data_IF_377120429591
#
_entry.id   IF_377120429591
#
_cell.length_a   1.000
_cell.length_b   1.000
_cell.length_c   1.000
_cell.angle_alpha   90.00
_cell.angle_beta   90.00
_cell.angle_gamma   90.00
#
_symmetry.space_group_name_H-M   'P 1'
#
loop_
_entity.id
_entity.type
_entity.pdbx_description
1 polymer ?
#
# COMPACT_ATOMS: atom_id res chain seq x y z
N UNK A 1 0.52 -15.23 -7.88
CA UNK A 1 1.69 -14.52 -7.41
C UNK A 1 2.67 -15.82 -7.50
N UNK A 2 3.50 -16.15 -8.25
CA UNK A 2 4.50 -16.94 -7.88
C UNK A 2 5.83 -17.36 -6.41
N UNK A 3 5.19 -17.90 -6.04
CA UNK A 3 6.20 -18.30 -4.46
C UNK A 3 7.04 -19.12 -4.86
N UNK A 4 7.56 -19.55 -5.84
CA UNK A 4 8.85 -20.53 -6.19
C UNK A 4 10.43 -20.04 -6.02
N UNK A 5 10.70 -18.69 -6.11
CA UNK A 5 11.09 -17.88 -6.06
C UNK A 5 11.59 -17.08 -4.58
N UNK A 6 10.34 -17.21 -3.87
CA UNK A 6 10.74 -16.71 -2.13
C UNK A 6 10.95 -17.75 -1.33
N UNK A 7 11.95 -17.50 0.03
CA UNK A 7 11.95 -18.05 1.14
C UNK A 7 10.53 -18.94 2.07
N UNK A 8 11.03 -19.93 2.16
CA UNK A 8 9.70 -20.17 3.11
C UNK A 8 8.82 -19.04 3.60
N UNK A 9 9.77 -18.76 4.76
CA UNK A 9 9.47 -17.65 5.36
C UNK A 9 8.75 -16.32 4.37
N UNK A 10 8.89 -16.25 3.84
CA UNK A 10 8.42 -14.80 2.68
C UNK A 10 7.12 -15.33 2.20
N UNK A 11 7.42 -16.92 1.89
CA UNK A 11 6.04 -17.83 0.93
C UNK A 11 5.17 -17.27 2.02
N UNK A 12 5.39 -17.84 3.61
CA UNK A 12 3.93 -17.89 4.22
C UNK A 12 3.38 -16.45 4.40
N UNK A 13 3.92 -15.42 4.68
CA UNK A 13 3.99 -14.08 4.84
C UNK A 13 3.44 -13.45 3.83
N UNK A 14 3.32 -13.53 2.11
CA UNK A 14 2.86 -13.58 1.03
C UNK A 14 1.45 -14.06 1.26
N UNK A 15 1.45 -15.59 1.62
CA UNK A 15 0.17 -16.05 1.61
C UNK A 15 -0.88 -15.55 2.64
N UNK A 16 -0.13 -15.43 3.63
CA UNK A 16 -1.10 -14.72 4.60
C UNK A 16 -1.63 -13.26 3.97
N UNK A 17 -0.93 -11.71 3.38
CA UNK A 17 -1.51 -10.81 2.99
C UNK A 17 -1.99 -10.93 2.01
N UNK A 18 -2.01 -12.26 1.13
CA UNK A 18 -3.06 -12.59 -0.39
C UNK A 18 -4.27 -13.11 0.20
N UNK A 19 -4.42 -13.06 1.91
CA UNK A 19 -5.87 -13.31 2.19
C UNK A 19 -6.12 -12.48 3.11
N UNK A 20 -5.71 -11.36 3.28
CA UNK A 20 -6.14 -10.03 3.50
C UNK A 20 -7.30 -9.68 3.09
N UNK A 21 -8.51 -8.90 3.84
CA UNK A 21 -9.44 -8.80 3.01
C UNK A 21 -8.92 -7.01 2.53
N UNK A 22 -9.89 -6.30 2.14
CA UNK A 22 -9.83 -5.23 1.64
C UNK A 22 -10.53 -4.30 2.99
N UNK A 23 -9.86 -3.21 3.54
CA UNK A 23 -9.64 -3.02 5.35
C UNK A 23 -9.06 -3.41 6.30
N UNK A 24 -8.47 -4.47 6.02
CA UNK A 24 -7.21 -5.15 6.94
C UNK A 24 -6.64 -4.46 7.40
N UNK A 25 -6.04 -4.29 8.56
CA UNK A 25 -5.02 -2.99 8.67
C UNK A 25 -3.51 -3.95 8.19
N UNK A 26 -2.35 -3.24 8.14
CA UNK A 26 -1.41 -4.07 6.93
C UNK A 26 -1.26 -4.32 8.83
N UNK A 27 -0.97 -4.12 9.57
CA UNK A 27 -0.81 -4.81 11.00
C UNK A 27 -1.17 -6.02 10.98
N UNK A 28 -2.52 -6.25 11.11
CA UNK A 28 -3.23 -7.35 11.37
C UNK A 28 -3.01 -8.68 10.34
N UNK A 29 -2.81 -7.96 9.38
CA UNK A 29 -2.29 -8.97 7.90
C UNK A 29 -1.43 -9.45 8.07
N UNK A 30 -0.33 -8.94 8.64
CA UNK A 30 1.03 -9.56 9.10
C UNK A 30 0.90 -10.05 10.49
N UNK A 31 0.66 -9.50 11.24
CA UNK A 31 0.19 -10.16 12.75
C UNK A 31 1.80 -10.58 13.14
N UNK A 32 2.03 -11.66 13.88
CA UNK A 32 3.60 -11.90 14.56
C UNK A 32 4.62 -11.53 13.88
N UNK A 33 4.75 -11.58 12.48
CA UNK A 33 5.26 -11.71 11.06
C UNK A 33 6.03 -9.86 10.62
N UNK A 34 5.41 -9.26 11.43
CA UNK A 34 5.03 -7.66 11.14
C UNK A 34 6.51 -7.42 11.23
N UNK A 35 7.26 -6.57 10.64
CA UNK A 35 8.57 -6.07 10.49
C UNK A 35 8.54 -5.37 11.64
N UNK A 36 10.02 -4.82 12.34
CA UNK A 36 10.15 -3.73 13.29
C UNK A 36 10.03 -2.49 12.53
N UNK A 37 10.20 -2.54 11.33
CA UNK A 37 9.70 -0.83 10.73
C UNK A 37 9.29 -1.11 9.46
N UNK A 38 8.71 -0.42 8.78
CA UNK A 38 8.23 -0.37 7.26
C UNK A 38 8.31 1.22 6.96
N UNK A 39 9.51 1.33 5.90
CA UNK A 39 9.90 2.61 5.75
C UNK A 39 9.18 3.25 4.46
N UNK A 40 8.50 4.60 4.25
CA UNK A 40 7.92 5.24 3.48
C UNK A 40 8.84 6.07 2.63
N UNK A 41 8.81 5.80 1.10
CA UNK A 41 9.60 6.17 0.33
C UNK A 41 8.82 7.35 -0.45
N UNK A 42 9.59 8.54 -0.83
CA UNK A 42 8.46 9.63 -1.65
C UNK A 42 8.85 9.22 -3.34
N UNK A 43 8.76 9.54 -4.24
CA UNK A 43 8.45 9.71 -5.54
C UNK A 43 10.05 9.97 -6.06
N UNK A 44 11.15 10.52 -5.08
CA UNK A 44 12.21 10.63 -5.48
C UNK A 44 13.63 9.58 -4.79
N UNK A 45 12.54 8.58 -4.29
CA UNK A 45 13.57 7.67 -3.22
C UNK A 45 13.63 7.62 -2.58
N UNK A 46 13.28 9.43 -2.10
CA UNK A 46 13.89 10.00 -0.78
C UNK A 46 12.82 9.17 0.98
N UNK A 47 14.09 8.17 1.45
CA UNK A 47 12.94 7.29 2.63
C UNK A 47 12.60 8.67 3.77
N UNK A 48 11.30 8.83 4.35
CA UNK A 48 11.01 9.91 4.69
C UNK A 48 10.42 9.39 6.01
N UNK A 49 10.08 8.07 6.26
CA UNK A 49 9.58 7.99 7.78
C UNK A 49 9.28 6.47 7.80
N UNK A 50 9.55 6.34 8.98
CA UNK A 50 8.34 4.29 9.12
C UNK A 50 7.19 4.85 9.36
N UNK A 51 6.36 4.07 8.73
CA UNK A 51 4.71 4.22 9.00
C UNK A 51 4.24 4.06 10.08
N UNK A 52 3.19 3.79 10.59
CA UNK A 52 2.22 3.08 11.88
C UNK A 52 1.41 1.81 10.69
N UNK A 53 1.99 0.72 10.90
CA UNK A 53 1.36 0.01 10.32
C UNK A 53 -0.56 -0.44 10.40
N UNK A 54 -0.70 0.08 11.53
CA UNK A 54 -1.63 -0.06 12.18
C UNK A 54 -3.10 1.20 11.28
N UNK A 55 -2.12 1.96 10.68
CA UNK A 55 -3.34 3.42 9.92
C UNK A 55 -3.21 2.74 8.19
N UNK A 56 -2.80 2.45 8.08
CA UNK A 56 -2.75 1.48 6.70
C UNK A 56 -4.24 0.42 6.81
N UNK A 57 -4.18 0.11 5.80
CA UNK A 57 -5.25 -0.85 4.94
C UNK A 57 -4.88 -1.49 3.83
N UNK A 58 -5.24 -2.43 3.72
CA UNK A 58 -5.36 -3.19 2.34
C UNK A 58 -6.16 -2.86 1.63
N UNK A 59 -5.95 -2.36 0.20
CA UNK A 59 -7.07 -1.66 -0.72
C UNK A 59 -7.23 -2.65 -2.02
N UNK A 60 -5.94 -3.77 -2.51
CA UNK A 60 -5.80 -5.00 -3.11
C UNK A 60 -5.67 -5.85 -2.40
N UNK A 61 -5.90 -7.64 -3.01
CA UNK A 61 -4.68 -8.44 -3.35
C UNK A 61 -3.05 -8.41 -3.53
N UNK A 62 -2.61 -9.20 -2.94
CA UNK A 62 -0.95 -9.25 -3.21
C UNK A 62 -0.44 -9.68 -4.39
N UNK A 63 -0.23 -8.49 -5.34
CA UNK A 63 0.41 -9.50 -6.71
C UNK A 63 1.59 -9.31 -7.20
N UNK A 64 1.77 -9.81 -8.24
CA UNK A 64 3.39 -10.48 -8.80
C UNK A 64 3.51 -8.35 -9.49
N UNK A 65 4.71 -8.10 -9.32
CA UNK A 65 5.37 -6.82 -10.57
C UNK A 65 6.63 -7.33 -11.18
N UNK A 66 6.13 -7.74 -11.85
CA UNK A 66 7.84 -7.62 -13.00
C UNK A 66 8.28 -6.58 -14.12
N UNK A 67 9.36 -6.52 -14.23
CA UNK A 67 10.54 -5.62 -14.84
C UNK A 67 11.10 -6.54 -16.01
N UNK A 68 10.23 -6.76 -17.19
CA UNK A 68 11.11 -7.55 -18.01
C UNK A 68 11.80 -6.60 -19.01
N UNK A 69 11.82 -5.30 -19.08
CA UNK A 69 12.57 -4.52 -20.05
C UNK A 69 13.74 -3.39 -19.85
N UNK A 70 13.54 -3.26 -18.13
CA UNK A 70 13.94 -2.14 -17.91
C UNK A 70 14.37 -3.04 -16.28
N UNK A 71 15.35 -2.31 -15.66
CA UNK A 71 15.79 -2.71 -14.16
C UNK A 71 15.49 -1.57 -13.66
N UNK A 72 14.86 -1.59 -12.59
CA UNK A 72 14.43 -0.17 -11.71
C UNK A 72 15.63 -0.31 -11.03
N UNK A 73 16.98 1.12 -10.76
CA UNK A 73 17.16 1.07 -9.28
C UNK A 73 16.80 2.59 -8.71
N UNK A 74 18.07 3.02 -7.61
CA UNK A 74 18.00 4.39 -6.95
C UNK A 74 17.65 5.39 -7.41
N UNK A 75 18.92 5.34 -8.75
CA UNK A 75 19.12 6.41 -9.44
C UNK A 75 18.71 6.48 -10.44
N UNK A 76 17.50 5.51 -11.22
CA UNK A 76 16.60 5.39 -12.50
C UNK A 76 15.39 4.60 -12.10
N UNK A 77 14.33 4.99 -11.20
CA UNK A 77 13.48 4.40 -10.77
C UNK A 77 12.33 4.45 -11.86
N UNK A 78 11.60 3.79 -11.89
CA UNK A 78 10.40 3.41 -12.90
C UNK A 78 9.07 3.48 -12.30
N UNK A 79 8.73 4.79 -13.02
CA UNK A 79 7.31 5.10 -12.63
C UNK A 79 6.22 4.04 -13.19
N UNK A 80 5.39 3.68 -12.61
CA UNK A 80 4.03 2.51 -12.72
C UNK A 80 2.87 3.33 -12.52
N UNK A 81 2.00 2.91 -13.48
CA UNK A 81 0.77 3.33 -13.17
C UNK A 81 -0.34 2.41 -12.65
N UNK A 82 -0.96 2.70 -11.40
CA UNK A 82 -2.10 1.51 -11.43
C UNK A 82 -3.68 1.80 -11.41
N UNK A 83 -4.41 1.23 -11.70
CA UNK A 83 -5.98 1.49 -11.37
C UNK A 83 -6.36 1.19 -10.29
N UNK A 84 -7.22 1.79 -9.47
CA UNK A 84 -7.69 1.52 -8.15
C UNK A 84 -8.90 2.18 -8.60
N UNK A 85 -10.28 1.60 -8.75
CA UNK A 85 -10.91 2.25 -8.27
C UNK A 85 -11.80 2.35 -6.81
N UNK A 86 -12.32 3.69 -6.96
CA UNK A 86 -12.95 3.84 -5.64
C UNK A 86 -12.09 4.82 -4.82
N UNK A 87 -11.26 5.33 -5.55
CA UNK A 87 -10.35 6.39 -4.81
C UNK A 87 -11.06 7.80 -4.59
N UNK A 88 -11.44 7.77 -3.11
CA UNK A 88 -11.57 9.24 -2.90
C UNK A 88 -10.96 10.23 -2.41
N UNK A 89 -11.36 11.51 -2.33
CA UNK A 89 -10.24 12.56 -1.93
C UNK A 89 -10.00 12.63 -0.62
N UNK A 90 -10.61 11.49 -0.02
CA UNK A 90 -10.06 11.40 1.93
C UNK A 90 -9.23 10.28 2.19
N UNK A 91 -9.10 9.72 1.04
CA UNK A 91 -8.09 8.65 1.00
C UNK A 91 -6.82 9.00 0.52
N UNK A 92 -5.57 8.41 1.18
CA UNK A 92 -4.44 8.60 0.18
C UNK A 92 -3.91 7.07 0.34
N UNK A 93 -3.85 6.43 -0.91
CA UNK A 93 -3.20 5.15 -1.55
C UNK A 93 -1.72 5.20 -1.87
N UNK A 94 -0.88 4.21 -1.37
CA UNK A 94 0.13 4.03 -1.22
C UNK A 94 0.52 2.55 -1.82
N UNK A 95 1.44 2.19 -2.20
CA UNK A 95 1.83 0.38 -2.03
C UNK A 95 3.00 0.53 -1.43
N UNK A 96 2.54 -1.38 -0.68
CA UNK A 96 3.54 -1.57 0.00
C UNK A 96 3.61 -2.54 -0.82
N UNK A 97 5.33 -2.53 -1.09
CA UNK A 97 6.22 -3.58 -2.04
C UNK A 97 7.10 -4.36 -0.97
N UNK A 98 7.55 -5.53 -1.48
CA UNK A 98 9.22 -5.91 -1.17
C UNK A 98 10.33 -6.08 -2.24
N UNK A 99 11.05 -4.96 -1.29
CA UNK A 99 12.07 -4.92 -2.25
C UNK A 99 13.28 -6.08 -2.22
N UNK A 100 13.69 -6.42 -2.63
CA UNK A 100 14.45 -7.62 -2.59
C UNK A 100 15.77 -7.18 -1.97
N UNK A 101 16.15 -5.30 -2.07
CA UNK A 101 16.75 -4.73 -1.42
C UNK A 101 17.21 -4.85 0.48
N UNK A 102 15.52 -4.66 0.51
CA UNK A 102 15.62 -3.61 2.09
C UNK A 102 14.77 -4.81 2.84
N UNK A 103 13.79 -5.30 1.85
CA UNK A 103 12.42 -5.67 2.72
C UNK A 103 11.12 -5.25 2.23
N UNK A 104 10.09 -5.43 3.33
CA UNK A 104 9.29 -4.63 3.43
C UNK A 104 9.07 -3.47 3.28
N UNK A 105 8.52 -2.39 2.33
CA UNK A 105 8.79 -0.73 2.59
C UNK A 105 7.27 -0.40 1.63
N UNK A 106 7.13 0.54 1.73
CA UNK A 106 5.70 1.38 1.17
C UNK A 106 6.45 2.87 0.53
N UNK A 107 5.81 2.54 -0.85
CA UNK A 107 6.20 3.50 -2.11
C UNK A 107 5.14 4.86 -1.98
N UNK A 108 5.48 6.18 -2.17
CA UNK A 108 4.15 6.99 -1.79
C UNK A 108 3.65 7.10 -3.50
N UNK A 109 2.30 6.99 -3.05
CA UNK A 109 1.13 6.65 -3.62
C UNK A 109 1.01 8.07 -4.38
N UNK A 110 1.06 8.81 -6.01
CA UNK A 110 1.05 9.85 -6.28
C UNK A 110 0.04 9.79 -7.52
N UNK A 111 -1.39 10.61 -6.77
CA UNK A 111 -3.08 10.55 -7.30
C UNK A 111 -2.85 11.03 -8.88
N UNK A 112 -3.18 10.29 -9.76
CA UNK A 112 -3.16 10.57 -11.12
C UNK A 112 -4.52 11.25 -11.22
N UNK A 113 -5.76 10.54 -11.47
CA UNK A 113 -6.97 10.54 -11.41
C UNK A 113 -7.73 9.91 -10.15
N UNK A 114 -9.22 9.91 -10.29
CA UNK A 114 -10.61 9.11 -9.42
C UNK A 114 -9.79 7.55 -9.11
N UNK A 115 -9.36 7.05 -10.46
CA UNK A 115 -9.06 5.68 -10.22
C UNK A 115 -7.60 5.56 -10.90
N UNK A 116 -6.53 5.98 -10.92
CA UNK A 116 -5.44 6.19 -11.14
C UNK A 116 -4.26 6.77 -9.92
N UNK A 117 -3.68 5.74 -9.42
CA UNK A 117 -2.42 6.17 -8.64
C UNK A 117 -1.11 5.86 -9.09
N UNK A 118 -0.28 6.44 -9.20
CA UNK A 118 1.65 6.01 -10.02
C UNK A 118 2.28 5.85 -8.48
N UNK A 119 3.43 5.33 -8.76
CA UNK A 119 4.66 5.26 -7.71
C UNK A 119 5.81 4.65 -8.57
N UNK A 120 6.79 4.86 -7.79
CA UNK A 120 7.88 4.89 -8.30
C UNK A 120 9.16 3.87 -7.75
N UNK A 121 9.21 2.63 -8.82
CA UNK A 121 10.15 1.92 -8.04
C UNK A 121 11.50 1.84 -8.60
N UNK A 122 12.41 1.24 -6.92
CA UNK A 122 13.81 1.49 -7.22
C UNK A 122 14.59 0.48 -7.16
N UNK A 123 14.02 -1.29 -7.44
CA UNK A 123 14.26 -2.21 -7.30
C UNK A 123 13.62 -3.47 -8.23
N UNK A 124 13.46 -4.65 -8.50
CA UNK A 124 13.73 -5.16 -9.25
C UNK A 124 12.44 -5.75 -8.92
N UNK A 125 12.09 -7.21 -10.01
CA UNK A 125 10.57 -7.52 -9.89
C UNK A 125 10.76 -8.17 -8.16
N UNK A 126 8.89 -7.93 -7.74
CA UNK A 126 8.54 -8.60 -6.75
C UNK A 126 7.12 -8.94 -6.58
N UNK A 127 6.97 -8.49 -4.95
CA UNK A 127 5.27 -8.72 -4.79
C UNK A 127 4.70 -7.30 -4.49
N UNK A 128 3.85 -6.88 -4.33
CA UNK A 128 3.41 -5.72 -4.02
C UNK A 128 1.60 -6.30 -3.60
N UNK A 129 1.55 -4.56 -2.69
CA UNK A 129 -0.20 -4.59 -2.81
C UNK A 129 -0.38 -2.98 -2.90
N UNK A 130 -1.72 -2.59 -3.27
CA UNK A 130 -2.28 -1.32 -2.76
C UNK A 130 -2.71 -1.02 -1.03
N UNK A 131 -2.49 -0.33 -0.69
CA UNK A 131 -2.70 -0.26 0.77
C UNK A 131 -3.31 1.60 0.51
N UNK A 132 -3.98 1.67 1.67
CA UNK A 132 -4.58 3.22 1.68
C UNK A 132 -4.59 3.58 3.11
N UNK A 133 -4.48 5.13 3.37
CA UNK A 133 -4.62 5.15 4.84
C UNK A 133 -6.03 6.58 4.75
N UNK A 134 -6.57 7.36 5.61
CA UNK A 134 -7.37 8.12 5.44
C UNK A 134 -6.67 9.72 5.62
N UNK A 135 -7.33 10.32 4.56
CA UNK A 135 -5.85 11.83 5.41
C UNK A 135 -6.54 12.58 6.35
N UNK A 136 -6.11 13.00 7.31
CA UNK A 136 -6.20 13.81 7.99
C UNK A 136 -6.42 12.90 9.84
N UNK A 137 -6.40 11.13 9.23
CA UNK A 137 -6.15 10.48 10.75
C UNK A 137 -4.65 10.97 10.99
N UNK A 138 -5.05 11.66 11.93
CA UNK A 138 -3.92 12.44 13.17
C UNK A 138 -3.71 11.10 13.92
N UNK A 139 -2.35 10.73 13.77
CA UNK A 139 -1.78 9.34 14.98
C UNK A 139 -1.94 10.14 16.22
N UNK A 140 -3.23 9.61 17.09
CA UNK A 140 -3.45 10.09 18.13
C UNK A 140 -2.90 10.01 19.38
N UNK A 141 -1.63 11.09 19.61
CA UNK A 141 -1.58 11.27 20.81
C UNK A 141 -2.75 10.83 21.93
N UNK A 142 -2.32 10.07 22.69
CA UNK A 142 -3.41 9.18 23.89
C UNK A 142 -3.74 10.71 24.90
N UNK A 143 -4.72 11.42 24.46
CA UNK A 143 -5.47 12.41 25.45
C UNK A 143 -6.64 11.81 25.77
N UNK A 144 -6.45 11.24 27.06
CA UNK A 144 -7.07 10.68 28.55
C UNK A 144 -8.36 11.96 27.92
N UNK A 145 -9.69 11.81 27.53
CA UNK A 145 -10.31 12.74 27.78
C UNK A 145 -11.45 12.11 29.20
N UNK A 146 -11.93 13.18 29.57
CA UNK A 146 -12.69 13.19 30.96
C UNK A 146 -13.98 12.62 30.28
N UNK A 147 -14.87 11.88 30.56
CA UNK A 147 -16.38 11.14 30.74
C UNK A 147 -16.85 12.36 31.09
N UNK A 148 -17.88 13.03 30.10
CA UNK A 148 -18.87 13.13 30.61
C UNK A 148 -19.96 13.27 29.67
N UNK A 149 -21.31 12.55 30.20
CA UNK A 149 -22.00 11.59 29.42
C UNK A 149 -23.33 12.60 28.46
N UNK A 150 -22.96 12.50 27.31
CA UNK A 150 -24.30 13.07 26.09
C UNK A 150 -25.04 11.46 25.27
N UNK A 151 -25.76 11.26 25.68
CA UNK A 151 -26.47 10.15 24.52
C UNK A 151 -26.85 10.85 23.10
N UNK A 152 -26.15 10.47 22.16
CA UNK A 152 -26.86 11.10 20.89
C UNK A 152 -26.80 9.58 19.98
N UNK A 153 -28.28 9.52 20.09
CA UNK A 153 -28.75 8.42 18.57
C UNK A 153 -28.39 8.96 17.48
N UNK A 154 -27.54 7.82 16.75
CA UNK A 154 -27.91 8.35 14.84
C UNK A 154 -28.18 7.25 14.40
N UNK A 155 -29.01 7.59 13.33
CA UNK A 155 -28.95 5.85 12.64
C UNK A 155 -28.00 5.56 11.34
N UNK A 156 -27.41 4.61 11.86
CA UNK A 156 -26.43 3.57 10.05
C UNK A 156 -27.13 3.43 9.75
N UNK A 157 -27.08 3.84 7.63
CA UNK A 157 -27.46 3.29 6.92
C UNK A 157 -26.58 3.73 5.96
N UNK A 158 -25.61 3.14 5.73
CA UNK A 158 -24.99 3.17 4.44
C UNK A 158 -24.48 1.71 3.73
N UNK A 159 -25.02 0.87 3.14
CA UNK A 159 -24.54 -0.87 2.74
C UNK A 159 -24.24 0.16 1.43
N UNK A 160 -22.71 0.09 0.91
CA UNK A 160 -22.06 -0.21 -0.71
C UNK A 160 -21.34 -1.42 -0.43
N UNK A 161 -22.37 -1.84 -1.21
CA UNK A 161 -21.28 -3.06 -2.66
C UNK A 161 -20.87 -2.33 -3.26
N UNK A 162 -19.83 -2.56 -3.30
CA UNK A 162 -18.75 -2.19 -4.56
C UNK A 162 -18.14 -3.75 -4.76
N UNK A 163 -17.93 -3.80 -6.31
CA UNK A 163 -17.65 -4.39 -7.35
C UNK A 163 -16.30 -4.46 -7.30
N UNK A 164 -14.79 -4.55 -7.79
CA UNK A 164 -13.63 -4.39 -8.09
C UNK A 164 -13.38 -5.27 -8.84
N UNK A 165 -13.03 -4.48 -10.11
CA UNK A 165 -12.60 -5.09 -11.62
C UNK A 165 -10.95 -4.50 -11.68
N UNK A 166 -10.02 -5.34 -11.67
CA UNK A 166 -8.88 -5.19 -11.70
C UNK A 166 -8.25 -5.53 -13.21
N UNK A 167 -7.58 -4.35 -13.82
CA UNK A 167 -6.70 -4.37 -15.03
C UNK A 167 -5.68 -3.46 -14.87
N UNK A 168 -4.23 -4.31 -15.10
CA UNK A 168 -3.48 -3.36 -15.14
C UNK A 168 -2.86 -3.20 -16.60
N UNK A 169 -2.72 -1.80 -16.46
CA UNK A 169 -1.75 -1.50 -18.21
C UNK A 169 -0.59 -1.11 -17.53
N UNK A 170 0.64 -1.03 -18.80
CA UNK A 170 1.13 -0.57 -19.63
C UNK A 170 2.51 0.55 -18.82
N UNK A 171 3.46 0.06 -18.57
CA UNK A 171 4.92 0.63 -18.35
C UNK A 171 4.94 1.66 -19.38
N UNK A 172 5.30 2.95 -18.86
CA UNK A 172 6.09 3.67 -19.84
C UNK A 172 6.70 4.92 -19.06
N UNK A 173 8.20 4.49 -19.67
CA UNK A 173 9.37 5.34 -19.43
C UNK A 173 9.53 6.74 -19.86
N UNK A 174 9.24 7.51 -19.50
CA UNK A 174 9.53 9.04 -19.60
C UNK A 174 11.09 9.39 -19.47
N UNK A 175 11.85 9.68 -20.40
CA UNK A 175 13.29 9.82 -20.45
C UNK A 175 12.96 11.38 -20.12
N UNK A 176 13.68 12.51 -19.15
CA UNK A 176 13.86 13.56 -18.92
C UNK A 176 14.53 14.04 -20.14
N UNK A 177 13.94 15.34 -20.96
CA UNK A 177 15.33 15.63 -21.40
C UNK A 177 15.84 16.68 -20.23
#
# INVERSE_FOLDING_TARGET
VDLSKYSEKLQRIINRLNNARRGTTVKDAFGDDLPDSINLYDKSNVLKKNIDPSTYKFLSPVMDITFDSVTPTADDPVRVTFVANNMTDNIQVDILYYCPEHGWEVLQGEKISDNQVAAYFHAGSSVMALIYREKGATVGTSQVSPQTGARSTWPIAVSAIFFVSFGIFALYKSKKA
#
